data_IF_951293433291
#
_entry.id   IF_951293433291
#
_cell.length_a   1.000
_cell.length_b   1.000
_cell.length_c   1.000
_cell.angle_alpha   90.00
_cell.angle_beta   90.00
_cell.angle_gamma   90.00
#
_symmetry.space_group_name_H-M   'P 1'
#
loop_
_entity.id
_entity.type
_entity.pdbx_description
1 polymer ?
#
# COMPACT_ATOMS: atom_id res chain seq x y z
N UNK A 1 8.25 24.12 5.65
CA UNK A 1 7.72 23.74 7.08
C UNK A 1 8.35 22.33 7.68
N UNK A 2 8.63 21.29 6.49
CA UNK A 2 9.63 20.26 6.89
C UNK A 2 11.18 20.50 7.56
N UNK A 3 11.66 21.63 6.95
CA UNK A 3 13.36 21.86 6.70
C UNK A 3 13.59 22.88 8.93
N UNK A 4 12.11 22.60 8.64
CA UNK A 4 12.55 23.69 10.29
C UNK A 4 12.27 22.81 11.34
N UNK A 5 11.80 21.62 11.23
CA UNK A 5 11.90 20.61 12.14
C UNK A 5 13.34 19.65 12.35
N UNK A 6 14.11 19.39 10.76
CA UNK A 6 15.74 19.42 11.11
C UNK A 6 16.21 19.99 11.95
N UNK A 7 16.41 19.62 13.19
CA UNK A 7 17.21 20.11 14.34
C UNK A 7 18.41 20.45 14.33
N UNK A 8 19.53 19.32 13.81
CA UNK A 8 20.40 19.01 13.59
C UNK A 8 20.45 19.22 12.42
N UNK A 9 20.26 19.57 11.57
CA UNK A 9 20.69 20.19 10.36
C UNK A 9 20.81 19.09 9.12
N UNK A 10 21.13 18.00 9.46
CA UNK A 10 21.39 16.92 8.69
C UNK A 10 20.64 16.00 7.71
N UNK A 11 19.65 16.98 7.48
CA UNK A 11 19.02 16.43 6.54
C UNK A 11 17.65 15.63 6.60
N UNK A 12 17.81 14.76 7.36
CA UNK A 12 17.13 13.66 7.72
C UNK A 12 16.03 13.79 8.91
N UNK A 13 15.11 13.25 8.94
CA UNK A 13 14.24 13.09 9.68
C UNK A 13 14.00 11.78 10.97
N UNK A 14 14.30 11.71 11.66
CA UNK A 14 14.76 10.67 12.94
C UNK A 14 12.65 10.45 12.92
N UNK A 15 12.74 9.08 13.25
CA UNK A 15 11.51 8.60 13.86
C UNK A 15 10.58 9.86 14.92
N UNK A 16 10.99 10.43 15.81
CA UNK A 16 10.33 11.56 16.51
C UNK A 16 10.30 12.60 15.89
N UNK A 17 10.96 13.03 14.89
CA UNK A 17 11.29 14.14 14.05
C UNK A 17 9.83 13.89 13.15
N UNK A 18 10.21 13.05 12.09
CA UNK A 18 8.93 12.27 11.71
C UNK A 18 7.85 12.36 11.88
N UNK A 19 7.61 11.77 13.30
CA UNK A 19 6.17 11.74 13.54
C UNK A 19 5.37 12.91 14.08
N UNK A 20 6.37 14.10 14.55
CA UNK A 20 6.26 15.77 15.19
C UNK A 20 5.65 16.45 13.61
N UNK A 21 6.54 15.57 12.29
CA UNK A 21 6.10 16.34 10.84
C UNK A 21 4.81 15.79 10.66
N UNK A 22 4.51 14.33 10.54
CA UNK A 22 3.31 13.79 10.45
C UNK A 22 2.21 14.70 11.16
N UNK A 23 2.13 14.20 12.22
CA UNK A 23 0.90 15.58 12.84
C UNK A 23 0.87 16.64 12.80
N UNK A 24 1.81 17.38 12.05
CA UNK A 24 1.74 18.90 11.77
C UNK A 24 1.08 18.87 10.66
N UNK A 25 0.95 17.56 9.95
CA UNK A 25 -0.06 17.60 8.57
C UNK A 25 -1.20 16.95 8.68
N UNK A 26 -1.47 16.77 9.99
CA UNK A 26 -3.10 15.98 10.66
C UNK A 26 -3.17 14.68 10.11
N UNK A 27 -1.84 14.29 9.65
CA UNK A 27 -1.70 12.43 9.29
C UNK A 27 -1.04 11.54 10.31
N UNK A 28 -1.89 10.54 11.03
CA UNK A 28 -1.86 9.69 11.98
C UNK A 28 -0.93 8.60 11.40
N UNK A 29 0.15 8.03 12.04
CA UNK A 29 0.51 6.93 11.34
C UNK A 29 0.62 6.11 12.33
N UNK A 30 0.79 4.53 12.22
CA UNK A 30 0.55 3.76 13.37
C UNK A 30 2.11 3.19 12.86
N UNK A 31 3.09 2.37 14.16
CA UNK A 31 4.52 1.55 13.62
C UNK A 31 4.10 0.65 12.59
N UNK A 32 2.91 0.41 12.00
CA UNK A 32 2.76 -0.70 10.86
C UNK A 32 2.66 -0.01 9.71
N UNK A 33 2.62 0.80 9.57
CA UNK A 33 2.43 1.82 8.27
C UNK A 33 4.16 2.37 8.46
N UNK A 34 4.51 2.50 9.02
CA UNK A 34 6.26 2.22 8.77
C UNK A 34 7.08 2.22 8.34
N UNK A 35 6.75 0.39 8.19
CA UNK A 35 7.14 -0.37 7.44
C UNK A 35 7.39 -0.43 6.13
N UNK A 36 5.72 0.08 6.01
CA UNK A 36 5.23 0.95 4.66
C UNK A 36 6.24 1.96 3.90
N UNK A 37 6.34 2.89 5.06
CA UNK A 37 6.68 4.23 4.44
C UNK A 37 8.40 3.71 4.07
N UNK A 38 8.86 3.45 5.29
CA UNK A 38 10.35 2.89 4.88
C UNK A 38 11.13 2.01 3.81
N UNK A 39 9.90 0.84 3.64
CA UNK A 39 10.34 0.27 2.12
C UNK A 39 9.93 0.82 0.60
N UNK A 40 9.25 1.82 1.31
CA UNK A 40 8.85 2.71 -0.02
C UNK A 40 9.41 3.93 -0.19
N UNK A 41 9.72 4.86 0.71
CA UNK A 41 10.05 6.39 0.31
C UNK A 41 11.84 6.34 0.60
N UNK A 42 12.17 5.29 1.28
CA UNK A 42 13.58 4.58 1.50
C UNK A 42 14.33 4.76 0.28
N UNK A 43 14.36 5.86 -0.74
CA UNK A 43 14.98 5.53 -2.64
C UNK A 43 16.60 5.07 -2.15
N UNK A 44 17.39 5.36 -1.48
CA UNK A 44 19.14 5.35 -1.17
C UNK A 44 19.37 3.79 -0.42
N UNK A 45 18.04 3.09 0.24
CA UNK A 45 18.24 2.32 0.34
C UNK A 45 19.17 2.10 2.44
N UNK A 46 19.08 3.29 2.75
CA UNK A 46 20.23 3.71 4.03
C UNK A 46 19.35 3.28 5.56
N UNK A 47 18.12 2.67 5.53
CA UNK A 47 17.50 2.76 6.68
C UNK A 47 16.36 4.05 6.98
N UNK A 48 16.63 4.72 6.19
CA UNK A 48 16.16 6.33 6.97
C UNK A 48 15.04 7.22 6.08
N UNK A 49 14.39 7.95 6.28
CA UNK A 49 13.52 8.37 5.49
C UNK A 49 13.91 9.79 5.42
N UNK A 50 14.66 10.57 4.30
CA UNK A 50 14.34 11.92 4.06
C UNK A 50 13.51 12.77 4.01
N UNK A 51 13.39 14.15 4.07
CA UNK A 51 12.17 15.31 4.18
C UNK A 51 12.10 15.28 2.66
N UNK A 52 13.10 15.14 2.02
CA UNK A 52 12.93 15.25 0.35
C UNK A 52 12.03 13.81 -0.34
N UNK A 53 12.42 12.40 0.36
CA UNK A 53 11.93 11.45 -0.15
C UNK A 53 10.22 11.60 0.54
N UNK A 54 10.58 11.99 1.91
CA UNK A 54 9.12 12.40 2.18
C UNK A 54 7.94 13.12 1.59
N UNK A 55 8.57 14.19 0.92
CA UNK A 55 7.98 15.34 0.22
C UNK A 55 7.67 15.21 -1.03
N UNK A 56 8.30 14.22 -1.77
CA UNK A 56 7.98 13.32 -2.43
C UNK A 56 7.23 12.48 -3.11
N UNK A 57 6.62 11.49 -1.88
CA UNK A 57 5.36 10.57 -1.73
C UNK A 57 4.65 11.12 -0.42
N UNK A 58 4.33 12.18 -0.12
CA UNK A 58 3.65 12.85 0.63
C UNK A 58 1.87 12.98 0.05
N UNK A 59 2.18 12.73 -1.37
CA UNK A 59 0.08 12.20 -1.99
C UNK A 59 0.33 10.66 -1.56
N UNK A 60 0.86 9.87 -2.02
CA UNK A 60 0.96 8.80 -1.54
C UNK A 60 0.28 8.52 0.05
N UNK A 61 1.32 8.71 1.00
CA UNK A 61 0.98 8.64 2.52
C UNK A 61 -0.14 9.37 2.94
N UNK A 62 -0.89 10.05 2.41
CA UNK A 62 -1.96 10.55 2.73
C UNK A 62 -2.80 9.98 1.99
N UNK A 63 -3.02 8.90 1.27
CA UNK A 63 -3.74 8.48 0.58
C UNK A 63 -3.91 6.79 1.42
N UNK A 64 -2.59 6.51 1.94
CA UNK A 64 -2.96 5.41 2.67
C UNK A 64 -3.21 5.48 4.01
N UNK A 65 -3.23 6.73 4.35
CA UNK A 65 -3.86 7.39 5.67
C UNK A 65 -5.01 7.17 6.04
N UNK A 66 -5.43 7.98 4.73
CA UNK A 66 -7.22 7.95 4.16
C UNK A 66 -7.69 6.58 4.15
N UNK A 67 -7.30 5.50 3.37
CA UNK A 67 -7.68 4.34 3.11
C UNK A 67 -6.65 3.23 4.38
N UNK A 68 -6.66 3.75 5.34
CA UNK A 68 -5.91 2.86 5.74
C UNK A 68 -6.73 1.05 6.62
N UNK A 69 -8.00 1.67 6.99
CA UNK A 69 -8.57 0.82 7.86
C UNK A 69 -9.45 -0.20 6.74
N UNK A 70 -9.54 0.50 5.13
CA UNK A 70 -10.30 -0.36 3.98
C UNK A 70 -8.74 -1.56 4.04
N UNK A 71 -7.33 -1.07 3.51
CA UNK A 71 -6.29 -1.16 3.04
C UNK A 71 -6.03 -2.38 4.34
N UNK A 72 -6.35 -2.34 5.50
CA UNK A 72 -6.13 -3.54 6.17
C UNK A 72 -6.97 -4.47 6.37
N UNK A 73 -8.61 -4.14 6.24
CA UNK A 73 -9.49 -5.10 5.87
C UNK A 73 -9.07 -5.82 4.40
N UNK A 74 -8.92 -4.78 3.70
CA UNK A 74 -8.72 -5.91 2.56
C UNK A 74 -7.73 -6.46 2.07
N UNK A 75 -6.41 -6.36 3.02
CA UNK A 75 -5.11 -7.27 3.28
C UNK A 75 -5.25 -8.31 3.70
N UNK A 76 -5.98 -8.41 4.87
CA UNK A 76 -6.50 -9.12 6.07
C UNK A 76 -7.49 -10.40 5.10
N UNK A 77 -8.10 -9.70 4.09
CA UNK A 77 -8.95 -10.33 3.42
C UNK A 77 -8.54 -11.49 2.39
N UNK A 78 -7.40 -11.09 2.30
CA UNK A 78 -7.19 -11.78 0.74
C UNK A 78 -6.06 -12.66 1.13
N UNK A 79 -5.09 -12.51 2.61
CA UNK A 79 -4.37 -12.96 2.91
C UNK A 79 -4.66 -13.65 3.85
N UNK A 80 -5.05 -15.26 3.30
CA UNK A 80 -6.34 -16.07 3.66
C UNK A 80 -5.32 -17.17 5.17
N UNK A 81 -4.13 -17.43 4.63
CA UNK A 81 -3.35 -18.20 5.67
C UNK A 81 -2.66 -17.19 6.72
N UNK A 82 -2.66 -16.00 6.69
CA UNK A 82 -2.19 -15.29 7.78
C UNK A 82 -0.52 -15.33 8.27
N UNK A 83 0.24 -15.08 6.39
CA UNK A 83 1.89 -15.39 6.82
C UNK A 83 2.09 -13.96 6.66
N UNK A 84 1.00 -13.06 6.11
CA UNK A 84 1.78 -11.57 5.74
C UNK A 84 1.73 -11.22 4.57
N UNK A 85 1.49 -12.12 4.02
CA UNK A 85 1.55 -12.21 2.15
C UNK A 85 0.43 -12.62 1.67
N UNK A 86 0.49 -12.05 0.08
CA UNK A 86 -0.73 -12.12 -0.54
C UNK A 86 -0.40 -13.41 -1.78
N UNK A 87 -0.16 -14.37 -1.77
CA UNK A 87 0.30 -15.23 -2.80
C UNK A 87 -0.95 -14.81 -4.08
N UNK A 88 -0.55 -15.10 -4.79
CA UNK A 88 -1.34 -15.08 -6.43
C UNK A 88 -2.47 -16.07 -6.39
N UNK A 89 -2.56 -17.32 -5.86
CA UNK A 89 -3.73 -18.29 -5.30
C UNK A 89 -4.85 -17.98 -4.98
N UNK A 90 -4.00 -17.06 -3.09
CA UNK A 90 -5.21 -16.35 -2.72
C UNK A 90 -5.75 -15.51 -3.26
N UNK A 91 -5.43 -14.41 -3.75
CA UNK A 91 -5.56 -13.23 -4.80
C UNK A 91 -6.71 -13.71 -5.52
N UNK A 92 -6.26 -14.63 -5.98
CA UNK A 92 -7.20 -15.75 -7.25
C UNK A 92 -8.47 -16.44 -6.80
N UNK A 93 -8.38 -16.75 -5.66
CA UNK A 93 -9.18 -17.65 -4.71
C UNK A 93 -10.03 -16.14 -4.13
N UNK A 94 -9.86 -15.37 -4.34
CA UNK A 94 -11.19 -14.09 -3.64
C UNK A 94 -11.37 -13.41 -4.62
N UNK A 95 -10.58 -13.17 -5.81
CA UNK A 95 -11.64 -12.86 -6.90
C UNK A 95 -12.35 -13.77 -7.49
N UNK A 96 -12.08 -14.92 -7.57
CA UNK A 96 -12.93 -15.98 -8.33
C UNK A 96 -14.08 -16.22 -7.16
N UNK A 97 -14.38 -15.86 -5.73
CA UNK A 97 -15.30 -16.17 -4.84
C UNK A 97 -16.11 -15.25 -4.99
N UNK A 98 -17.37 -15.50 -4.89
CA UNK A 98 -18.70 -15.32 -4.91
C UNK A 98 -19.38 -14.93 -6.53
N UNK A 99 -18.54 -15.28 -7.41
CA UNK A 99 -18.66 -15.24 -8.48
C UNK A 99 -18.14 -13.58 -9.54
N UNK A 100 -16.89 -12.89 -8.61
CA UNK A 100 -16.86 -11.54 -9.15
C UNK A 100 -15.77 -11.49 -10.46
N UNK A 101 -15.15 -12.81 -10.68
CA UNK A 101 -14.89 -12.91 -11.99
C UNK A 101 -14.54 -14.55 -11.81
N UNK A 102 -14.58 -15.13 -13.27
CA UNK A 102 -14.46 -16.36 -14.17
C UNK A 102 -12.92 -17.05 -13.49
N UNK A 103 -12.34 -17.86 -13.77
CA UNK A 103 -11.11 -18.28 -13.68
C UNK A 103 -10.32 -17.65 -14.50
N UNK A 104 -10.77 -17.72 -15.73
CA UNK A 104 -9.97 -16.97 -17.03
C UNK A 104 -9.41 -15.74 -16.83
N UNK A 105 -10.78 -15.05 -16.29
CA UNK A 105 -10.44 -12.95 -16.21
C UNK A 105 -9.44 -13.28 -15.00
N UNK A 106 -9.46 -13.80 -13.70
CA UNK A 106 -8.87 -13.85 -12.75
C UNK A 106 -7.22 -13.70 -13.07
N UNK A 107 -6.91 -15.01 -13.59
CA UNK A 107 -5.65 -15.29 -14.11
C UNK A 107 -4.87 -14.19 -15.16
N UNK A 108 -6.30 -13.46 -15.81
CA UNK A 108 -5.88 -11.99 -16.48
C UNK A 108 -5.26 -11.10 -15.73
N UNK A 109 -5.98 -10.77 -14.72
CA UNK A 109 -6.06 -9.87 -13.56
C UNK A 109 -4.80 -9.98 -13.16
N UNK A 110 -4.52 -10.82 -12.45
CA UNK A 110 -3.57 -11.50 -11.72
C UNK A 110 -2.11 -11.55 -12.31
N UNK A 111 -2.40 -11.54 -13.67
CA UNK A 111 -1.16 -11.40 -14.61
C UNK A 111 -0.60 -9.66 -15.03
N UNK A 112 -1.83 -8.54 -15.15
CA UNK A 112 -1.41 -7.75 -14.94
C UNK A 112 -1.18 -7.31 -13.96
N UNK A 113 -1.52 -7.18 -12.24
CA UNK A 113 -1.52 -7.13 -11.05
C UNK A 113 0.43 -7.68 -10.52
N UNK A 114 0.98 -8.48 -11.64
CA UNK A 114 1.79 -8.95 -11.13
C UNK A 114 3.48 -7.83 -11.54
N UNK A 115 3.11 -6.93 -12.06
CA UNK A 115 3.95 -5.47 -12.17
C UNK A 115 4.18 -5.11 -10.91
N UNK A 116 3.59 -5.55 -9.90
CA UNK A 116 3.49 -4.77 -8.52
C UNK A 116 4.59 -5.53 -7.04
N UNK A 117 4.43 -6.74 -7.68
CA UNK A 117 5.21 -7.65 -6.99
C UNK A 117 7.07 -7.58 -7.79
N UNK A 118 7.41 -6.40 -7.16
CA UNK A 118 8.88 -5.97 -7.19
C UNK A 118 10.05 -6.75 -7.19
N UNK A 119 9.63 -7.97 -6.41
CA UNK A 119 10.58 -8.92 -5.76
C UNK A 119 10.70 -9.94 -6.25
N UNK A 120 9.69 -10.39 -7.47
CA UNK A 120 9.06 -11.65 -7.87
C UNK A 120 8.79 -12.72 -7.53
N UNK A 121 8.67 -12.66 -6.03
CA UNK A 121 8.35 -13.69 -5.21
C UNK A 121 7.52 -14.55 -5.10
N UNK A 122 6.46 -13.93 -6.08
CA UNK A 122 5.07 -14.65 -6.77
C UNK A 122 3.87 -14.34 -5.48
N UNK A 123 4.05 -13.54 -4.86
CA UNK A 123 3.33 -12.92 -3.42
C UNK A 123 3.43 -11.64 -3.32
N UNK A 124 2.61 -11.22 -2.79
CA UNK A 124 2.49 -9.18 -2.47
C UNK A 124 2.82 -8.99 -1.02
N UNK A 125 3.94 -8.41 -0.64
CA UNK A 125 4.08 -7.74 0.58
C UNK A 125 2.58 -6.66 1.11
N UNK A 126 2.54 -6.40 2.15
CA UNK A 126 1.44 -5.37 2.23
C UNK A 126 1.84 -4.07 1.76
N UNK A 127 3.27 -4.19 1.54
CA UNK A 127 3.99 -2.57 0.77
C UNK A 127 3.25 -2.78 -0.77
N UNK A 128 3.83 -3.80 -1.13
CA UNK A 128 3.41 -4.33 -2.54
C UNK A 128 2.00 -4.39 -2.77
N UNK A 129 0.92 -4.41 -1.97
CA UNK A 129 -0.16 -4.68 -2.42
C UNK A 129 -1.12 -3.20 -1.79
N UNK A 130 -0.75 -2.53 -1.10
CA UNK A 130 -0.73 -1.20 -0.97
C UNK A 130 -0.75 -0.03 -2.17
N UNK A 131 0.34 -0.76 -2.97
CA UNK A 131 0.93 0.38 -4.41
C UNK A 131 -0.29 -0.08 -5.35
N UNK A 132 -0.74 -1.60 -5.44
CA UNK A 132 -1.22 -2.25 -6.03
C UNK A 132 -2.74 -1.60 -6.09
N UNK A 133 -3.56 -1.56 -4.68
CA UNK A 133 -4.79 -1.19 -3.93
C UNK A 133 -5.20 0.52 -4.54
N UNK A 134 -4.07 1.44 -4.46
CA UNK A 134 -4.27 2.70 -4.23
C UNK A 134 -3.96 2.85 -6.25
N UNK A 135 -3.71 1.79 -6.72
CA UNK A 135 -3.59 2.11 -8.28
C UNK A 135 -4.85 2.48 -8.90
N UNK A 136 -4.82 3.21 -10.16
CA UNK A 136 -5.82 3.37 -11.07
C UNK A 136 -6.49 1.85 -11.48
N UNK A 137 -5.51 1.31 -11.81
CA UNK A 137 -5.94 0.02 -12.49
C UNK A 137 -6.59 -1.13 -11.71
N UNK A 138 -6.09 -1.28 -10.18
CA UNK A 138 -6.71 -1.98 -9.53
C UNK A 138 -8.25 -1.54 -9.28
N UNK A 139 -8.49 -0.55 -8.73
CA UNK A 139 -9.50 0.50 -8.31
C UNK A 139 -10.82 -0.18 -9.61
N UNK A 140 -10.69 -0.03 -11.06
CA UNK A 140 -10.70 -0.20 -12.10
C UNK A 140 -11.32 -1.71 -12.38
N UNK A 141 -10.47 -2.35 -11.92
CA UNK A 141 -10.50 -4.09 -12.66
C UNK A 141 -11.65 -4.78 -11.18
N UNK A 142 -11.46 -4.03 -9.89
CA UNK A 142 -12.28 -4.67 -8.94
C UNK A 142 -13.33 -3.70 -8.19
N UNK A 143 -13.55 -2.44 -8.08
CA UNK A 143 -14.67 -1.96 -7.87
C UNK A 143 -15.86 -1.49 -8.77
N UNK A 144 -14.90 -0.56 -9.80
CA UNK A 144 -16.36 -0.76 -10.95
C UNK A 144 -17.23 -2.27 -11.37
N UNK A 145 -16.84 -3.29 -10.60
CA UNK A 145 -17.97 -4.51 -10.60
C UNK A 145 -18.84 -4.66 -9.49
N UNK A 146 -18.40 -3.96 -8.29
CA UNK A 146 -18.96 -3.88 -6.77
C UNK A 146 -20.80 -3.39 -7.26
N UNK A 147 -20.11 -2.29 -7.91
CA UNK A 147 -21.39 -1.24 -8.55
C UNK A 147 -22.16 -1.96 -9.35
N UNK A 148 -21.83 -3.10 -10.39
CA UNK A 148 -22.82 -3.50 -10.40
C UNK A 148 -23.54 -5.24 -10.30
N UNK A 149 -22.99 -5.50 -9.13
CA UNK A 149 -23.65 -6.59 -8.85
C UNK A 149 -24.58 -6.22 -7.43
N UNK A 150 -24.38 -4.97 -6.86
CA UNK A 150 -25.34 -4.85 -5.66
C UNK A 150 -26.62 -4.08 -6.03
N UNK A 151 -27.19 -4.03 -7.43
CA UNK A 151 -27.67 -3.24 -8.42
C UNK A 151 -28.69 -4.06 -9.06
N UNK A 152 -28.56 -5.82 -8.74
CA UNK A 152 -29.19 -6.64 -9.14
C UNK A 152 -29.83 -7.55 -8.20
#
# INVERSE_FOLDING_TARGET
MFRTKDRDGTGWLKSDELEECLNMVGVDIIPEDMEFLQERFDKNGDGHLQIEELMDNLHVLYQHAIHRDELMTAFNTFDINKDGYIRYTELQNILTFRGFMSADESRKTISMLSKYDRNKDGKFSYSEFVEMYLSDEFADTVTKRHEEIDTK
#
